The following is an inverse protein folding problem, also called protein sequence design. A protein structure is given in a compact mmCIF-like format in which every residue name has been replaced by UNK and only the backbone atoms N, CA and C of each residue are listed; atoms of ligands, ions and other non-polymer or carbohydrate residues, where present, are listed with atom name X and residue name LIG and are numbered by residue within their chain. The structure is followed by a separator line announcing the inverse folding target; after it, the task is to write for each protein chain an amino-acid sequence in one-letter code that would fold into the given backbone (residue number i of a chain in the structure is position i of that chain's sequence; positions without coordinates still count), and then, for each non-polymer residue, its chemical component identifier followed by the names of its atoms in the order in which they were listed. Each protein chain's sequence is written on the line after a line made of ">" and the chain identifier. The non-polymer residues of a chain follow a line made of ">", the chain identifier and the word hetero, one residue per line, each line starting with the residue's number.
data_IF_705491103600
#
_entry.id   IF_705491103600
#
_cell.length_a   1.000
_cell.length_b   1.000
_cell.length_c   1.000
_cell.angle_alpha   90.00
_cell.angle_beta   90.00
_cell.angle_gamma   90.00
#
_symmetry.space_group_name_H-M   'P 1'
#
loop_
_entity.id
_entity.type
_entity.pdbx_description
1 polymer ?
#
# COMPACT_ATOMS: atom_id res chain seq x y z
N UNK A 1 31.84 -11.57 3.30
CA UNK A 1 31.24 -11.45 4.47
C UNK A 1 31.38 -12.09 5.84
N UNK A 2 31.74 -12.09 6.47
CA UNK A 2 31.70 -12.54 7.84
C UNK A 2 30.69 -13.44 8.11
N UNK A 3 30.95 -15.03 8.90
CA UNK A 3 30.20 -15.98 8.80
C UNK A 3 29.18 -15.35 10.07
N UNK A 4 29.36 -14.63 10.98
CA UNK A 4 28.75 -13.76 11.96
C UNK A 4 27.81 -13.09 11.31
N UNK A 5 27.25 -11.88 10.42
CA UNK A 5 26.69 -11.39 9.58
C UNK A 5 25.67 -12.10 8.93
N UNK A 6 25.95 -13.36 8.41
CA UNK A 6 25.02 -14.59 7.63
C UNK A 6 24.29 -15.27 8.47
N UNK A 7 24.94 -15.23 10.01
CA UNK A 7 23.89 -16.13 10.86
C UNK A 7 22.93 -15.15 11.32
N UNK A 8 23.20 -13.36 11.53
CA UNK A 8 22.89 -12.73 12.26
C UNK A 8 21.08 -12.25 10.84
N UNK A 9 21.68 -12.39 9.81
CA UNK A 9 20.32 -12.43 8.76
C UNK A 9 19.75 -13.56 9.17
N UNK A 10 19.91 -14.72 8.70
CA UNK A 10 19.67 -15.76 8.73
C UNK A 10 18.94 -15.91 10.31
N UNK A 11 19.09 -15.33 11.10
CA UNK A 11 18.17 -15.43 12.21
C UNK A 11 16.95 -14.78 12.35
N UNK A 12 17.04 -13.31 11.87
CA UNK A 12 16.41 -12.09 11.65
C UNK A 12 15.21 -12.84 10.60
N UNK A 13 15.70 -13.20 9.55
CA UNK A 13 14.38 -13.57 8.47
C UNK A 13 14.18 -14.88 9.06
N UNK A 14 14.30 -16.07 9.56
CA UNK A 14 13.59 -16.70 10.22
C UNK A 14 13.12 -16.78 11.24
N UNK A 15 13.18 -15.63 12.45
CA UNK A 15 12.13 -15.33 13.37
C UNK A 15 10.80 -14.74 12.69
N UNK A 16 11.18 -13.69 11.37
CA UNK A 16 9.73 -13.33 10.67
C UNK A 16 9.33 -14.23 9.85
N UNK A 17 9.74 -15.28 9.44
CA UNK A 17 9.16 -16.03 8.74
C UNK A 17 8.46 -17.17 9.58
N UNK A 18 8.71 -17.29 10.49
CA UNK A 18 8.16 -18.41 11.78
C UNK A 18 7.03 -17.63 12.35
N UNK A 19 7.20 -16.30 12.54
CA UNK A 19 6.23 -15.12 13.05
C UNK A 19 5.13 -15.15 11.62
N UNK A 20 5.11 -15.30 10.53
CA UNK A 20 4.51 -15.19 9.07
C UNK A 20 3.63 -15.82 9.18
N UNK A 21 4.42 -17.56 9.43
CA UNK A 21 3.42 -19.05 9.59
C UNK A 21 2.41 -19.06 10.24
N UNK A 22 2.62 -18.14 11.79
CA UNK A 22 1.19 -18.28 12.28
C UNK A 22 0.51 -17.51 11.94
N UNK A 23 0.91 -16.42 11.07
CA UNK A 23 -0.39 -15.75 10.80
C UNK A 23 -1.54 -16.06 9.79
N UNK A 24 -1.09 -17.60 9.16
CA UNK A 24 -2.76 -18.05 8.35
C UNK A 24 -3.00 -19.28 9.54
N UNK A 25 -2.90 -18.81 10.82
CA UNK A 25 -3.73 -19.78 11.55
C UNK A 25 -4.61 -18.98 12.62
N UNK A 26 -4.79 -17.41 11.80
CA UNK A 26 -5.75 -16.53 12.78
C UNK A 26 -7.60 -16.95 12.00
N UNK A 27 -8.30 -17.57 12.95
CA UNK A 27 -9.40 -17.29 12.29
C UNK A 27 -10.53 -15.55 11.92
N UNK A 28 -9.88 -14.75 13.07
CA UNK A 28 -10.35 -13.01 12.69
C UNK A 28 -9.70 -12.45 11.97
N UNK A 29 -9.80 -12.61 10.40
CA UNK A 29 -9.81 -11.48 9.77
C UNK A 29 -9.10 -10.23 9.89
N UNK A 30 -9.59 -9.51 10.30
CA UNK A 30 -8.69 -8.10 10.83
C UNK A 30 -7.84 -8.44 11.65
N UNK A 31 -7.36 -9.54 12.69
CA UNK A 31 -6.68 -9.61 13.56
C UNK A 31 -5.06 -9.68 12.70
N UNK A 32 -5.57 -10.56 11.51
CA UNK A 32 -4.89 -11.14 10.39
C UNK A 32 -3.70 -9.91 9.43
N UNK A 33 -4.39 -9.05 9.41
CA UNK A 33 -4.11 -7.88 8.52
C UNK A 33 -3.73 -6.95 9.39
N UNK A 34 -3.68 -6.94 10.67
CA UNK A 34 -3.14 -6.21 12.09
C UNK A 34 -1.81 -6.64 12.50
N UNK A 35 -1.45 -7.47 12.80
CA UNK A 35 -0.38 -8.73 12.23
C UNK A 35 0.56 -8.42 11.57
N UNK A 36 0.18 -8.42 10.12
CA UNK A 36 1.01 -8.08 8.87
C UNK A 36 1.79 -6.70 8.88
N UNK A 37 0.59 -5.78 9.24
CA UNK A 37 1.17 -4.42 9.08
C UNK A 37 2.07 -3.82 10.13
N UNK A 38 1.60 -4.70 11.41
CA UNK A 38 3.20 -4.66 12.29
C UNK A 38 4.39 -5.03 11.98
N UNK A 39 4.45 -6.51 11.40
CA UNK A 39 5.14 -7.08 10.55
C UNK A 39 5.92 -6.13 10.33
N UNK A 40 5.75 -5.76 8.75
CA UNK A 40 5.98 -4.64 7.43
C UNK A 40 6.45 -3.16 8.24
N UNK A 41 5.61 -3.15 9.40
CA UNK A 41 6.19 -1.86 10.16
C UNK A 41 7.57 -2.09 10.40
N UNK A 42 8.35 -3.22 11.38
CA UNK A 42 9.00 -3.64 11.74
C UNK A 42 10.41 -3.75 10.79
N UNK A 43 10.28 -4.48 9.77
CA UNK A 43 10.64 -4.60 8.62
C UNK A 43 11.14 -3.66 8.38
N UNK A 44 10.12 -2.32 7.55
CA UNK A 44 10.56 -1.47 6.98
C UNK A 44 11.49 -0.43 8.29
N UNK A 45 11.49 -0.50 9.47
CA UNK A 45 12.66 -0.19 10.43
C UNK A 45 14.05 -0.33 10.33
N UNK A 46 14.00 -2.22 10.08
CA UNK A 46 14.77 -2.60 10.13
C UNK A 46 15.62 -2.64 8.56
N UNK A 47 14.90 -2.28 7.89
CA UNK A 47 15.71 -2.25 6.47
C UNK A 47 15.99 -0.60 6.06
N UNK A 48 15.25 0.68 6.71
CA UNK A 48 15.39 2.05 6.44
C UNK A 48 14.98 2.63 8.18
N UNK A 49 16.51 2.60 8.85
CA UNK A 49 16.41 3.32 9.74
C UNK A 49 16.93 5.13 9.81
N UNK A 50 17.26 5.24 8.85
CA UNK A 50 17.94 6.72 8.42
C UNK A 50 17.07 7.82 7.67
N UNK A 51 15.58 6.65 7.10
CA UNK A 51 14.23 7.37 6.31
C UNK A 51 13.51 7.72 7.65
N UNK A 52 13.67 9.64 7.28
CA UNK A 52 13.19 10.32 8.44
C UNK A 52 11.47 10.22 8.69
N UNK A 53 10.71 9.81 7.57
CA UNK A 53 9.13 9.39 8.12
C UNK A 53 8.77 7.70 8.20
N UNK A 54 8.02 7.74 8.98
CA UNK A 54 7.42 5.97 9.10
C UNK A 54 6.85 5.71 7.67
N UNK A 55 6.11 6.74 6.86
CA UNK A 55 5.55 7.00 6.37
C UNK A 55 6.23 6.17 5.20
N UNK A 56 7.52 6.67 4.81
CA UNK A 56 8.14 6.63 3.68
C UNK A 56 9.32 5.87 4.48
N UNK A 57 9.55 4.91 4.89
CA UNK A 57 10.07 3.55 4.77
C UNK A 57 9.28 2.49 5.13
N UNK A 58 7.72 2.70 4.95
CA UNK A 58 6.80 1.70 4.50
C UNK A 58 6.70 1.65 3.48
N UNK A 59 6.06 3.03 2.69
CA UNK A 59 6.07 3.00 1.40
C UNK A 59 7.33 2.19 0.48
N UNK A 60 8.42 2.58 0.56
CA UNK A 60 9.54 2.70 0.29
C UNK A 60 9.77 0.92 0.07
N UNK A 61 9.42 0.29 1.55
CA UNK A 61 9.40 -1.22 1.36
C UNK A 61 8.00 -1.77 0.71
N UNK A 62 6.95 -1.48 0.29
CA UNK A 62 6.15 -2.04 -0.37
C UNK A 62 6.72 -1.88 -1.58
N UNK A 63 7.23 -0.49 -2.42
CA UNK A 63 7.46 -0.35 -3.64
C UNK A 63 8.96 -1.13 -4.35
N UNK A 64 9.84 -1.62 -2.84
CA UNK A 64 10.72 -2.13 -3.22
C UNK A 64 10.68 -3.92 -3.41
N UNK A 65 9.93 -3.98 -2.39
CA UNK A 65 10.51 -5.75 -2.11
C UNK A 65 9.38 -6.36 -2.06
N UNK A 66 7.99 -5.69 -2.13
CA UNK A 66 6.61 -6.71 -2.12
C UNK A 66 6.82 -7.48 -4.02
N UNK A 67 7.08 -6.85 -4.87
CA UNK A 67 6.43 -7.78 -6.05
C UNK A 67 5.47 -7.13 -6.33
N UNK A 68 5.10 -6.68 -6.14
CA UNK A 68 3.06 -5.64 -6.20
C UNK A 68 3.63 -5.16 -7.50
N UNK A 69 3.01 -5.61 -8.73
CA UNK A 69 3.51 -4.34 -9.91
C UNK A 69 2.85 -3.13 -10.11
N UNK A 70 1.44 -2.87 -9.06
CA UNK A 70 0.80 -1.72 -9.17
C UNK A 70 1.10 -1.21 -7.80
N UNK A 71 2.02 -1.51 -7.37
CA UNK A 71 2.19 -0.51 -5.58
C UNK A 71 2.32 1.15 -6.22
N UNK A 72 3.26 1.49 -7.35
CA UNK A 72 3.38 2.34 -8.14
C UNK A 72 2.28 3.49 -8.69
N UNK A 73 1.72 2.74 -9.48
CA UNK A 73 0.34 2.89 -9.99
C UNK A 73 -0.59 3.74 -8.88
N UNK A 74 -1.23 4.50 -10.02
CA UNK A 74 -2.30 5.41 -9.26
C UNK A 74 -3.43 5.34 -9.38
N UNK A 75 -4.37 5.56 -8.53
CA UNK A 75 -5.58 4.83 -7.91
C UNK A 75 -6.59 6.14 -8.72
N UNK A 76 -7.05 5.83 -9.92
CA UNK A 76 -7.90 7.47 -10.59
C UNK A 76 -8.83 7.17 -10.31
N UNK A 77 -9.99 5.93 -9.68
CA UNK A 77 -11.06 6.18 -8.58
C UNK A 77 -10.49 7.17 -7.34
N UNK A 78 -9.58 6.91 -6.53
CA UNK A 78 -9.49 7.45 -5.70
C UNK A 78 -8.71 8.92 -5.65
N UNK A 79 -7.98 9.35 -6.46
CA UNK A 79 -7.89 10.19 -6.93
C UNK A 79 -8.77 11.50 -7.49
N UNK A 80 -9.70 11.01 -8.40
CA UNK A 80 -10.74 11.75 -8.61
C UNK A 80 -11.66 12.22 -7.13
N UNK A 81 -12.04 10.84 -6.51
CA UNK A 81 -12.85 11.58 -5.14
C UNK A 81 -11.53 12.34 -4.23
N UNK A 82 -10.92 12.18 -4.11
CA UNK A 82 -9.74 13.24 -3.97
C UNK A 82 -10.06 15.01 -3.86
N UNK A 83 -9.99 15.09 -5.21
CA UNK A 83 -10.57 16.13 -6.02
C UNK A 83 -11.64 16.95 -5.87
N UNK A 84 -12.42 15.81 -5.83
CA UNK A 84 -14.25 16.28 -5.97
C UNK A 84 -14.29 16.79 -4.40
N UNK A 85 -13.32 15.74 -3.49
CA UNK A 85 -14.08 16.33 -1.86
C UNK A 85 -13.00 17.81 -1.64
N UNK A 86 -12.28 18.31 -2.71
CA UNK A 86 -11.33 19.69 -2.09
C UNK A 86 -12.63 20.39 -2.18
N UNK A 87 -13.50 20.37 -3.06
CA UNK A 87 -14.88 21.65 -3.12
C UNK A 87 -13.73 22.27 -4.40
N UNK A 88 -15.04 23.46 -5.07
CA UNK A 88 -15.06 24.50 -6.13
C UNK A 88 -13.51 25.01 -5.40
N UNK A 89 -13.27 25.63 -4.51
CA UNK A 89 -12.28 26.40 -3.51
C UNK A 89 -10.96 26.15 -3.71
N UNK A 90 -10.81 24.71 -3.33
CA UNK A 90 -9.16 24.53 -3.21
C UNK A 90 -9.08 23.97 -4.50
N UNK A 91 -9.77 23.59 -5.68
CA UNK A 91 -9.21 23.61 -6.92
C UNK A 91 -8.13 24.22 -7.48
N UNK A 92 -8.03 25.55 -6.70
CA UNK A 92 -7.38 26.84 -7.24
C UNK A 92 -5.75 26.34 -7.90
N UNK A 93 -5.83 25.40 -6.95
CA UNK A 93 -3.71 25.29 -7.06
C UNK A 93 -3.82 24.12 -8.16
N UNK A 94 -4.57 23.48 -8.96
CA UNK A 94 -4.96 22.68 -9.49
C UNK A 94 -5.01 22.88 -11.10
N UNK A 95 -4.02 22.81 -12.15
CA UNK A 95 -4.07 23.40 -13.65
C UNK A 95 -5.73 22.84 -14.13
N UNK A 96 -5.92 23.46 -15.12
CA UNK A 96 -7.23 23.05 -15.22
C UNK A 96 -7.03 21.89 -16.31
N UNK A 97 -5.76 21.73 -17.46
CA UNK A 97 -5.23 20.60 -17.98
C UNK A 97 -5.39 19.19 -17.00
N UNK A 98 -4.69 19.35 -16.06
CA UNK A 98 -4.99 18.36 -14.90
C UNK A 98 -5.88 17.52 -14.68
N UNK A 99 -7.43 18.45 -14.54
CA UNK A 99 -8.49 18.33 -13.79
C UNK A 99 -8.90 17.90 -15.31
N UNK A 100 -8.97 18.70 -16.18
CA UNK A 100 -9.81 17.67 -17.27
C UNK A 100 -9.23 16.79 -17.91
N UNK A 101 -8.09 16.34 -17.83
CA UNK A 101 -7.13 14.78 -18.17
C UNK A 101 -7.82 14.21 -17.22
N UNK A 102 -7.42 14.03 -16.03
CA UNK A 102 -8.08 13.32 -14.81
C UNK A 102 -9.88 13.08 -15.05
N UNK A 103 -10.52 14.02 -15.15
CA UNK A 103 -11.83 13.63 -15.78
C UNK A 103 -12.36 13.05 -16.88
N UNK A 104 -11.81 13.22 -18.05
CA UNK A 104 -11.54 11.99 -19.00
C UNK A 104 -10.77 10.70 -19.05
N UNK A 105 -9.92 10.81 -17.95
CA UNK A 105 -9.13 9.03 -17.57
C UNK A 105 -10.33 8.22 -16.71
N UNK A 106 -10.98 9.04 -16.29
CA UNK A 106 -12.01 8.65 -15.38
C UNK A 106 -13.15 7.58 -15.63
N UNK A 107 -13.76 8.80 -16.54
CA UNK A 107 -15.06 8.25 -17.53
C UNK A 107 -14.27 7.23 -18.37
N UNK A 108 -13.23 7.05 -19.09
CA UNK A 108 -12.53 5.45 -19.48
C UNK A 108 -12.18 4.45 -18.68
N UNK A 109 -11.55 5.41 -17.64
CA UNK A 109 -11.47 4.04 -16.49
C UNK A 109 -12.84 3.09 -16.23
N UNK A 110 -13.72 4.08 -15.71
CA UNK A 110 -15.39 3.19 -15.39
C UNK A 110 -16.08 2.72 -16.55
N UNK A 111 -15.81 3.35 -18.07
CA UNK A 111 -16.40 2.38 -19.08
C UNK A 111 -15.43 1.18 -18.81
N UNK A 112 -14.22 0.76 -19.20
CA UNK A 112 -13.61 -0.15 -18.86
C UNK A 112 -13.93 -1.38 -17.26
N UNK A 113 -14.03 -0.54 -16.48
CA UNK A 113 -14.62 -1.45 -15.49
C UNK A 113 -15.56 -2.29 -15.43
N UNK A 114 -17.06 -1.40 -16.30
CA UNK A 114 -18.14 -2.22 -17.00
C UNK A 114 -17.75 -2.93 -17.33
N UNK A 115 -16.82 -3.14 -18.89
CA UNK A 115 -16.85 -4.33 -19.77
C UNK A 115 -16.04 -5.37 -19.61
N UNK A 116 -14.92 -5.49 -18.07
CA UNK A 116 -14.59 -6.25 -17.52
C UNK A 116 -14.74 -6.92 -16.57
N UNK A 117 -15.30 -8.13 -16.14
CA UNK A 117 -16.37 -8.91 -15.19
C UNK A 117 -15.25 -9.18 -14.25
N UNK A 118 -13.88 -8.57 -14.07
CA UNK A 118 -13.40 -8.63 -12.61
C UNK A 118 -12.63 -7.36 -12.12
N UNK A 119 -12.96 -6.94 -11.36
CA UNK A 119 -11.93 -5.77 -11.62
C UNK A 119 -10.45 -5.32 -10.42
N UNK A 120 -9.48 -6.06 -11.31
CA UNK A 120 -8.61 -5.46 -11.09
C UNK A 120 -7.88 -4.30 -11.32
N UNK A 121 -6.78 -3.64 -10.21
CA UNK A 121 -6.10 -2.84 -9.96
C UNK A 121 -4.84 -2.19 -11.47
N UNK A 122 -5.49 -3.83 -12.42
CA UNK A 122 -4.37 -3.60 -13.51
C UNK A 122 -4.36 -2.47 -14.83
N UNK A 123 -5.01 -1.82 -14.70
CA UNK A 123 -5.18 -0.22 -15.38
C UNK A 123 -5.23 0.66 -15.10
N UNK A 124 -4.89 1.05 -13.97
CA UNK A 124 -4.38 2.38 -13.21
C UNK A 124 -2.99 2.23 -13.72
N UNK A 125 -3.20 3.50 -14.12
CA UNK A 125 -1.60 4.51 -15.19
C UNK A 125 -0.57 4.50 -13.85
N UNK A 126 0.61 5.05 -14.71
CA UNK A 126 1.59 5.58 -13.57
C UNK A 126 1.73 7.04 -13.60
N UNK A 127 2.29 7.40 -12.44
CA UNK A 127 2.38 9.14 -11.87
C UNK A 127 2.59 10.09 -13.48
N UNK A 128 3.64 9.45 -14.35
CA UNK A 128 4.11 10.01 -15.73
C UNK A 128 3.00 10.35 -16.37
N UNK A 129 1.86 9.18 -16.54
CA UNK A 129 1.02 9.03 -17.43
C UNK A 129 -0.68 10.31 -17.13
N UNK A 130 -0.25 10.56 -15.65
CA UNK A 130 -1.52 11.31 -15.60
C UNK A 130 -1.17 13.06 -15.44
N UNK A 131 0.40 13.25 -14.81
CA UNK A 131 0.91 14.39 -14.36
C UNK A 131 1.46 15.25 -15.82
N UNK A 132 0.85 16.60 -15.92
CA UNK A 132 1.14 17.03 -16.99
C UNK A 132 2.39 17.46 -17.43
N UNK A 133 3.33 18.18 -18.34
CA UNK A 133 4.18 18.51 -18.44
C UNK A 133 5.19 19.07 -17.81
N UNK A 134 4.89 20.15 -16.90
CA UNK A 134 4.72 21.64 -15.51
C UNK A 134 3.52 20.97 -14.78
N UNK A 135 3.87 19.73 -13.69
CA UNK A 135 2.75 19.84 -12.53
C UNK A 135 3.21 20.47 -11.66
N UNK A 136 2.37 21.19 -11.02
CA UNK A 136 1.79 22.28 -9.80
C UNK A 136 2.14 20.73 -8.48
N UNK A 137 3.30 21.60 -7.18
CA UNK A 137 3.28 21.20 -6.01
C UNK A 137 2.28 19.93 -5.40
N UNK A 138 0.90 20.61 -5.75
CA UNK A 138 -0.34 20.24 -4.95
C UNK A 138 -0.69 18.76 -6.03
N UNK A 139 -0.20 18.96 -7.12
CA UNK A 139 -0.69 18.13 -8.51
C UNK A 139 -0.04 16.72 -7.86
N UNK A 140 1.36 16.57 -7.87
CA UNK A 140 2.13 15.75 -7.58
C UNK A 140 1.81 15.24 -6.02
N UNK A 141 1.66 16.14 -5.13
CA UNK A 141 1.18 15.46 -3.81
C UNK A 141 0.25 14.40 -3.86
N UNK A 142 -1.34 14.96 -4.79
CA UNK A 142 -2.30 14.24 -4.87
C UNK A 142 -1.99 13.21 -5.39
N UNK A 143 -1.03 12.58 -6.83
CA UNK A 143 -0.62 11.79 -7.42
C UNK A 143 0.27 10.56 -6.79
N UNK A 144 1.08 11.22 -5.50
CA UNK A 144 2.06 10.53 -4.90
C UNK A 144 0.83 9.88 -3.74
N UNK A 145 0.52 10.97 -3.16
CA UNK A 145 -0.44 10.74 -2.21
C UNK A 145 -1.95 9.52 -2.95
N UNK A 146 -1.86 9.08 -4.12
CA UNK A 146 -2.92 8.01 -4.14
C UNK A 146 -2.65 6.88 -5.56
N UNK A 147 -1.02 6.95 -5.06
CA UNK A 147 -0.46 5.59 -5.15
C UNK A 147 -1.15 4.68 -4.71
N UNK A 148 -0.89 3.43 -4.99
CA UNK A 148 -1.76 2.12 -4.40
C UNK A 148 -0.83 1.80 -2.89
N UNK A 149 0.82 2.14 -3.35
CA UNK A 149 1.90 2.12 -2.01
C UNK A 149 1.32 3.19 -0.92
N UNK A 150 0.99 4.35 -1.47
CA UNK A 150 0.34 5.01 -0.46
C UNK A 150 -0.84 4.92 0.24
N UNK A 151 -1.55 4.59 -0.70
CA UNK A 151 -3.57 3.82 0.14
C UNK A 151 -3.24 3.02 0.83
N UNK A 152 -2.03 1.85 0.34
CA UNK A 152 -1.70 0.52 1.64
C UNK A 152 -1.68 1.06 2.84
N UNK A 153 -0.37 2.17 3.05
CA UNK A 153 -0.13 2.94 4.03
C UNK A 153 -1.45 4.09 4.99
N UNK A 154 -2.36 4.29 4.27
CA UNK A 154 -3.62 5.13 4.45
C UNK A 154 -4.06 3.64 5.36
N UNK A 155 -4.53 2.67 4.52
CA UNK A 155 -5.00 1.45 4.93
C UNK A 155 -4.31 0.88 6.77
N UNK A 156 -3.06 0.97 6.57
CA UNK A 156 -2.38 0.63 7.80
C UNK A 156 -2.48 1.82 8.72
N UNK A 157 -2.83 2.59 8.73
CA UNK A 157 -2.97 3.79 10.21
C UNK A 157 -4.11 3.71 10.17
N UNK A 158 -5.46 3.05 9.52
CA UNK A 158 -6.71 2.83 9.61
C UNK A 158 -7.06 1.64 10.80
N UNK A 159 -6.13 0.82 9.93
CA UNK A 159 -6.08 -0.87 11.14
C UNK A 159 -5.49 -0.34 12.41
N UNK A 160 -4.32 0.46 12.16
CA UNK A 160 -3.26 0.51 14.04
C UNK A 160 -4.30 1.56 14.86
N UNK A 161 -4.60 2.63 14.36
CA UNK A 161 -5.08 3.81 15.30
C UNK A 161 -6.66 3.90 15.26
N UNK A 162 -7.10 3.19 13.89
CA UNK A 162 -8.68 2.99 14.51
C UNK A 162 -9.27 1.73 14.39
N UNK A 163 -8.39 0.34 14.46
CA UNK A 163 -9.09 -0.91 14.77
C UNK A 163 -10.35 -0.88 13.94
N UNK A 164 -10.12 -0.93 12.26
CA UNK A 164 -10.83 -0.95 11.50
C UNK A 164 -10.43 -0.96 9.76
N UNK A 165 -11.00 -1.60 9.13
CA UNK A 165 -10.57 -1.13 7.95
C UNK A 165 -11.50 0.58 6.95
N UNK A 166 -10.64 0.94 6.30
CA UNK A 166 -11.35 2.21 5.75
C UNK A 166 -11.96 1.60 4.21
N UNK A 167 -13.16 2.59 4.27
CA UNK A 167 -14.08 2.73 3.26
C UNK A 167 -15.44 1.38 3.47
N UNK A 168 -16.14 1.35 2.33
CA UNK A 168 -17.39 0.80 3.05
C UNK A 168 -17.17 -0.74 2.04
N UNK A 169 -16.58 -0.87 0.95
CA UNK A 169 -15.80 -2.25 0.53
C UNK A 169 -15.78 -3.34 1.16
N UNK A 170 -16.69 -4.23 0.65
CA UNK A 170 -16.60 -5.71 1.20
C UNK A 170 -15.51 -6.55 0.61
N UNK A 171 -14.95 -7.49 0.83
CA UNK A 171 -14.55 -8.35 1.01
C UNK A 171 -14.98 -9.84 0.51
N UNK A 172 -15.15 -10.47 -0.81
CA UNK A 172 -16.57 -10.83 -1.34
C UNK A 172 -15.69 -12.02 -1.24
N UNK A 173 -14.54 -12.45 -1.83
CA UNK A 173 -13.76 -13.57 -1.91
C UNK A 173 -12.82 -13.37 -1.11
N UNK A 174 -12.31 -14.09 0.02
CA UNK A 174 -11.40 -14.34 1.11
C UNK A 174 -10.09 -14.89 0.02
N UNK A 175 -10.23 -15.29 -0.96
CA UNK A 175 -9.05 -16.17 -1.62
C UNK A 175 -8.58 -15.23 -2.57
N UNK A 176 -9.09 -13.83 -2.77
CA UNK A 176 -8.43 -13.16 -3.47
C UNK A 176 -7.19 -13.10 -3.37
N UNK A 177 -6.25 -13.37 -4.69
CA UNK A 177 -5.00 -13.04 -4.70
C UNK A 177 -4.44 -11.57 -5.14
N UNK A 178 -5.27 -10.71 -5.24
CA UNK A 178 -5.25 -9.23 -5.59
C UNK A 178 -5.91 -8.19 -4.72
N UNK A 179 -5.57 -7.10 -4.22
CA UNK A 179 -6.57 -5.73 -4.33
C UNK A 179 -7.48 -5.69 -5.62
N UNK A 180 -8.35 -5.14 -5.12
CA UNK A 180 -9.49 -4.67 -6.04
C UNK A 180 -10.47 -3.57 -6.03
N UNK A 181 -10.90 -2.66 -7.05
CA UNK A 181 -12.13 -2.08 -6.71
C UNK A 181 -13.42 -2.66 -6.63
N UNK A 182 -14.27 -2.91 -5.77
CA UNK A 182 -15.41 -2.67 -5.68
C UNK A 182 -16.80 -1.65 -5.54
N UNK A 183 -17.41 -1.45 -6.46
CA UNK A 183 -18.96 -0.74 -6.31
C UNK A 183 -19.50 -0.84 -5.41
N UNK A 184 -19.76 0.43 -4.94
CA UNK A 184 -21.16 0.52 -3.89
C UNK A 184 -22.16 1.32 -3.57
N UNK A 185 -22.80 0.84 -4.26
CA UNK A 185 -24.40 2.03 -4.39
C UNK A 185 -25.30 2.00 -3.38
N UNK A 186 -25.29 3.69 -2.89
CA UNK A 186 -25.83 4.29 -1.36
C UNK A 186 -27.07 3.58 -1.81
N UNK A 187 -27.71 3.01 -0.39
CA UNK A 187 -29.23 3.23 -0.16
C UNK A 187 -29.65 4.51 -0.25
N UNK A 188 -30.18 5.17 -1.35
CA UNK A 188 -30.94 6.23 -1.12
C UNK A 188 -30.36 7.44 -1.92
N UNK A 189 -29.18 6.94 -2.86
CA UNK A 189 -29.16 7.93 -3.52
C UNK A 189 -28.08 7.24 -5.23
N UNK A 190 -28.33 7.56 -6.00
CA UNK A 190 -27.79 7.20 -7.21
C UNK A 190 -26.29 7.22 -7.35
N UNK A 191 -25.83 7.68 -6.28
CA UNK A 191 -23.80 7.74 -6.38
C UNK A 191 -23.88 6.52 -5.82
N UNK A 192 -22.67 6.03 -6.95
CA UNK A 192 -22.24 4.73 -6.63
C UNK A 192 -20.40 5.27 -6.26
N UNK A 193 -20.05 4.77 -5.75
CA UNK A 193 -18.51 4.88 -5.01
C UNK A 193 -17.76 3.42 -5.47
N UNK A 194 -16.39 3.72 -5.95
CA UNK A 194 -15.42 2.82 -5.96
C UNK A 194 -14.63 2.67 -5.03
N UNK A 195 -14.80 1.54 -3.70
CA UNK A 195 -13.70 1.07 -2.94
C UNK A 195 -12.87 0.33 -3.05
N UNK A 196 -11.75 0.84 -2.57
CA UNK A 196 -10.48 0.13 -2.85
C UNK A 196 -10.45 -0.80 -1.85
N UNK A 197 -10.21 -2.28 -2.08
CA UNK A 197 -10.35 -3.37 -0.80
C UNK A 197 -9.13 -4.42 -1.45
N UNK A 198 -8.25 -4.41 -0.03
CA UNK A 198 -6.85 -5.15 -0.27
C UNK A 198 -7.88 -6.67 0.63
N UNK A 199 -7.86 -7.91 -0.25
CA UNK A 199 -7.73 -9.19 0.40
C UNK A 199 -7.19 -9.41 1.56
N UNK A 200 -7.44 -10.52 2.46
CA UNK A 200 -6.98 -10.98 3.93
C UNK A 200 -5.67 -11.68 2.92
N UNK A 201 -6.06 -13.05 1.79
CA UNK A 201 -5.22 -13.67 1.38
C UNK A 201 -3.86 -12.68 0.98
N UNK A 202 -4.42 -11.66 -0.08
CA UNK A 202 -2.92 -11.02 -0.68
C UNK A 202 -2.19 -10.50 0.88
N UNK A 203 -2.66 -9.95 1.71
CA UNK A 203 -2.32 -9.08 2.36
C UNK A 203 -1.49 -10.34 3.53
N UNK A 204 -1.79 -11.31 3.48
CA UNK A 204 -1.15 -12.27 4.15
C UNK A 204 0.03 -13.12 3.36
N UNK A 205 0.33 -12.81 1.99
CA UNK A 205 0.43 -13.44 1.27
C UNK A 205 2.11 -12.18 0.76
N UNK A 206 1.52 -10.83 1.32
CA UNK A 206 2.59 -9.50 1.25
C UNK A 206 3.95 -9.76 1.67
N UNK A 207 4.13 -10.35 2.96
CA UNK A 207 5.48 -10.39 3.22
C UNK A 207 6.54 -11.24 2.55
N UNK A 208 5.91 -12.71 2.01
CA UNK A 208 6.55 -13.59 1.66
C UNK A 208 7.59 -13.24 0.20
N UNK A 209 7.69 -12.62 -0.49
CA UNK A 209 8.41 -11.60 -1.37
C UNK A 209 9.68 -10.28 -0.79
N UNK A 210 8.42 -9.60 0.22
CA UNK A 210 9.67 -8.52 1.23
C UNK A 210 10.41 -9.63 1.93
N UNK A 211 10.11 -10.91 2.79
CA UNK A 211 11.09 -11.69 3.49
C UNK A 211 12.60 -11.84 2.37
N UNK A 212 12.12 -12.34 1.31
CA UNK A 212 12.98 -12.87 0.43
C UNK A 212 13.69 -11.76 -0.38
N UNK A 213 13.78 -10.72 -0.37
CA UNK A 213 13.75 -9.40 -1.37
C UNK A 213 14.43 -8.95 0.04
N UNK A 214 14.46 -8.97 1.07
CA UNK A 214 15.87 -8.47 1.81
C UNK A 214 16.64 -9.27 2.49
N UNK A 215 16.09 -10.68 2.87
CA UNK A 215 17.34 -11.37 2.59
C UNK A 215 18.72 -11.80 1.70
N UNK A 216 18.07 -11.31 0.29
CA UNK A 216 19.12 -10.80 -0.52
C UNK A 216 19.73 -9.45 -0.45
N UNK A 217 18.93 -8.38 -0.16
CA UNK A 217 19.74 -7.78 0.14
C UNK A 217 20.31 -7.33 1.49
N UNK A 218 20.52 -7.84 2.69
CA UNK A 218 21.26 -8.03 3.76
C UNK A 218 22.67 -8.90 2.94
N UNK A 219 22.57 -10.50 2.32
CA UNK A 219 23.39 -11.00 2.11
C UNK A 219 24.39 -10.30 0.98
N UNK A 220 23.71 -9.62 -0.09
CA UNK A 220 24.55 -9.02 -1.27
C UNK A 220 25.21 -7.38 -0.56
N UNK A 221 25.02 -7.09 0.37
CA UNK A 221 25.33 -5.66 1.08
C UNK A 221 26.12 -5.45 1.99
N UNK A 222 26.14 -6.84 2.79
CA UNK A 222 26.96 -7.51 4.04
C UNK A 222 26.48 -6.06 4.98
N UNK A 223 24.76 -6.16 4.99
CA UNK A 223 24.45 -5.15 6.17
C UNK A 223 24.05 -6.31 7.26
N UNK A 224 23.84 -6.07 8.95
CA UNK A 224 23.18 -6.41 9.86
C UNK A 224 21.59 -5.97 9.58
N UNK A 225 20.83 -6.55 9.77
CA UNK A 225 19.28 -5.94 10.28
C UNK A 225 19.42 -5.54 11.74
N UNK A 226 20.36 -5.86 12.52
CA UNK A 226 20.36 -5.82 14.23
C UNK A 226 20.22 -4.45 13.84
N UNK A 227 21.64 -3.81 13.58
CA UNK A 227 22.47 -2.25 13.61
C UNK A 227 21.33 -1.31 13.29
N UNK A 228 19.84 -1.24 13.28
CA UNK A 228 18.74 -0.86 12.91
C UNK A 228 17.81 -0.84 14.26
N UNK A 229 18.11 -1.49 15.17
CA UNK A 229 17.95 -1.49 16.57
C UNK A 229 18.41 -1.22 17.26
N UNK A 230 17.72 -0.61 18.89
CA UNK A 230 18.41 -0.08 19.80
C UNK A 230 18.07 -1.37 20.89
N UNK A 231 18.93 -2.30 21.17
CA UNK A 231 18.80 -3.04 22.10
C UNK A 231 18.85 -2.84 23.32
N UNK A 232 18.12 -3.67 24.59
CA UNK A 232 18.13 -3.19 25.66
C UNK A 232 16.45 -2.73 26.40
N UNK A 233 16.37 -2.81 27.51
CA UNK A 233 15.17 -2.39 28.62
C UNK A 233 14.94 -1.15 28.87
N UNK A 234 14.49 0.01 28.44
CA UNK A 234 13.99 0.79 29.11
C UNK A 234 13.08 0.41 30.59
N UNK A 235 12.09 -0.30 30.49
CA UNK A 235 11.72 -0.91 31.63
C UNK A 235 12.25 -1.83 32.30
N UNK A 236 12.29 -1.50 33.58
CA UNK A 236 13.05 -2.40 34.25
C UNK A 236 12.14 -2.57 35.39
#
# INVERSE_FOLDING_TARGET
>A
MSSEIQNDVKTYITHFRSEHEKLFLLEERLHGKLLVVAMLSALAEGRYPKVGRDRAKFVKLIETYSGWSDATSVSVPQLNMQIQNRGSAKVSGLSRNFVKGLSCRYADWVDRHYRDENPSLGIDPKPEDILPESPTQEEKDLVEGTKHSSLLYVYRCKLVHEFREPGYGFEFDRRAASPYYHSMTNFGDDNETMELVFPTQWFLELPVPILTGLEAHYIDTGTNPFDSYKFGSPWR
#
